data_IF_423330214062
#
_entry.id   IF_423330214062
#
_cell.length_a   1.000
_cell.length_b   1.000
_cell.length_c   1.000
_cell.angle_alpha   90.00
_cell.angle_beta   90.00
_cell.angle_gamma   90.00
#
_symmetry.space_group_name_H-M   'P 1'
#
loop_
_entity.id
_entity.type
_entity.pdbx_description
1 polymer ?
#
# COMPACT_ATOMS: atom_id res chain seq x y z
N UNK A 1 16.75 -4.86 -26.55
CA UNK A 1 15.69 -4.69 -25.37
C UNK A 1 15.16 -3.78 -24.91
N UNK A 2 15.27 -2.46 -25.90
CA UNK A 2 15.08 -1.15 -25.83
C UNK A 2 13.68 -0.81 -25.83
N UNK A 3 13.18 -1.34 -26.15
CA UNK A 3 11.29 -0.57 -26.82
C UNK A 3 10.68 -0.54 -25.27
N UNK A 4 10.85 -1.54 -24.23
CA UNK A 4 10.47 -1.76 -22.90
C UNK A 4 11.41 -0.81 -21.74
N UNK A 5 12.54 -0.41 -22.35
CA UNK A 5 13.10 0.20 -21.38
C UNK A 5 12.39 1.65 -20.06
N UNK A 6 11.43 2.12 -20.94
CA UNK A 6 10.87 3.25 -20.36
C UNK A 6 9.61 2.54 -19.66
N UNK A 7 9.05 1.51 -19.84
CA UNK A 7 7.63 0.97 -18.85
C UNK A 7 8.60 -0.08 -17.32
N UNK A 8 9.77 -0.33 -18.05
CA UNK A 8 10.52 -0.97 -16.84
C UNK A 8 10.84 -0.14 -15.65
N UNK A 9 11.45 1.00 -16.33
CA UNK A 9 12.06 1.86 -15.13
C UNK A 9 10.61 2.87 -14.37
N UNK A 10 9.92 3.24 -14.79
CA UNK A 10 8.73 3.64 -14.57
C UNK A 10 7.96 2.43 -13.81
N UNK A 11 7.34 1.42 -13.98
CA UNK A 11 7.23 0.56 -13.48
C UNK A 11 7.89 -0.04 -12.10
N UNK A 12 9.56 -0.15 -12.20
CA UNK A 12 10.18 -0.26 -10.75
C UNK A 12 10.06 0.72 -10.17
N UNK A 13 10.00 1.78 -10.71
CA UNK A 13 9.78 3.40 -9.94
C UNK A 13 8.59 3.24 -9.44
N UNK A 14 7.75 2.87 -9.30
CA UNK A 14 6.43 2.71 -8.86
C UNK A 14 6.33 1.72 -7.44
N UNK A 15 6.62 0.21 -8.23
CA UNK A 15 6.78 -1.21 -7.36
C UNK A 15 7.86 -0.72 -5.86
N UNK A 16 8.98 -0.27 -6.31
CA UNK A 16 9.85 0.29 -5.62
C UNK A 16 9.88 1.79 -4.95
N UNK A 17 8.83 2.44 -5.08
CA UNK A 17 8.81 3.87 -4.44
C UNK A 17 9.00 3.07 -3.03
N UNK A 18 10.17 4.43 -2.53
CA UNK A 18 10.77 4.10 -1.54
C UNK A 18 10.56 5.65 -0.33
N UNK A 19 10.04 6.96 -0.84
CA UNK A 19 10.52 7.89 -0.70
C UNK A 19 9.15 9.08 0.16
N UNK A 20 9.18 10.02 0.90
CA UNK A 20 7.86 10.47 1.64
C UNK A 20 8.40 12.06 1.08
N UNK A 21 9.87 12.13 0.57
CA UNK A 21 9.91 13.83 0.52
C UNK A 21 9.16 14.26 -0.77
N UNK A 22 8.97 15.35 -0.75
CA UNK A 22 8.27 16.00 -1.69
C UNK A 22 9.25 16.35 -3.56
N UNK A 23 10.11 16.28 -3.42
CA UNK A 23 11.43 16.22 -4.20
C UNK A 23 11.31 14.87 -5.06
N UNK A 24 11.50 13.56 -4.03
CA UNK A 24 11.74 12.12 -4.74
C UNK A 24 10.01 12.22 -5.09
N UNK A 25 8.54 12.60 -5.02
CA UNK A 25 7.58 12.67 -5.32
C UNK A 25 7.83 13.18 -6.84
N UNK A 26 7.74 14.42 -6.57
CA UNK A 26 8.24 15.11 -7.76
C UNK A 26 8.91 14.23 -9.09
N UNK A 27 9.90 14.12 -8.76
CA UNK A 27 11.11 13.20 -9.34
C UNK A 27 9.78 11.96 -10.33
N UNK A 28 9.21 11.18 -9.45
CA UNK A 28 8.44 9.95 -9.56
C UNK A 28 7.38 10.54 -10.88
N UNK A 29 6.83 11.64 -10.56
CA UNK A 29 5.97 12.38 -11.30
C UNK A 29 6.34 12.80 -12.82
N UNK A 30 7.41 13.53 -12.85
CA UNK A 30 8.13 14.24 -14.07
C UNK A 30 8.90 12.85 -15.17
N UNK A 31 9.27 12.05 -14.18
CA UNK A 31 9.66 10.22 -15.03
C UNK A 31 8.64 9.89 -16.15
N UNK A 32 7.32 9.60 -14.76
CA UNK A 32 5.87 9.47 -15.33
C UNK A 32 5.52 10.18 -16.87
N UNK A 33 5.43 11.60 -16.55
CA UNK A 33 5.22 12.63 -17.54
C UNK A 33 6.26 12.34 -18.83
N UNK A 34 7.60 12.69 -18.40
CA UNK A 34 8.57 12.57 -19.51
C UNK A 34 7.95 11.25 -20.60
N UNK A 35 8.10 10.19 -19.73
CA UNK A 35 8.56 8.77 -19.96
C UNK A 35 7.62 8.14 -21.08
N UNK A 36 6.31 8.43 -20.19
CA UNK A 36 4.74 7.63 -20.78
C UNK A 36 4.31 8.60 -21.65
N UNK A 37 3.71 9.71 -20.95
CA UNK A 37 2.83 10.73 -21.55
C UNK A 37 3.12 11.65 -22.39
N UNK A 38 4.33 11.92 -22.35
CA UNK A 38 5.12 12.91 -23.95
C UNK A 38 5.43 12.17 -24.72
N UNK A 39 5.93 10.75 -24.37
CA UNK A 39 6.12 9.99 -26.00
C UNK A 39 4.85 8.95 -26.25
N UNK A 40 3.80 9.41 -25.73
CA UNK A 40 2.39 9.02 -26.11
C UNK A 40 2.34 6.88 -25.96
N UNK A 41 3.14 6.64 -24.65
CA UNK A 41 3.63 5.42 -24.97
C UNK A 41 2.42 4.79 -23.91
N UNK A 42 1.90 5.38 -22.90
CA UNK A 42 0.37 4.98 -21.92
C UNK A 42 -0.64 6.35 -21.88
N UNK A 43 -1.32 6.12 -21.91
CA UNK A 43 -2.24 6.87 -21.47
C UNK A 43 -2.65 7.23 -19.78
N UNK A 44 -2.77 8.24 -19.14
CA UNK A 44 -2.90 8.81 -17.73
C UNK A 44 -3.87 7.76 -16.81
N UNK A 45 -5.00 7.06 -17.52
CA UNK A 45 -5.60 6.19 -17.12
C UNK A 45 -5.17 4.75 -16.65
N UNK A 46 -3.96 4.32 -17.66
CA UNK A 46 -3.37 3.55 -17.44
C UNK A 46 -2.14 3.04 -16.12
N UNK A 47 -1.43 4.38 -16.09
CA UNK A 47 -0.27 4.35 -14.94
C UNK A 47 -1.58 4.74 -13.82
N UNK A 48 -2.75 5.33 -14.03
CA UNK A 48 -3.26 5.12 -12.32
C UNK A 48 -3.62 4.07 -11.88
N UNK A 49 -4.28 3.02 -12.60
CA UNK A 49 -4.05 1.85 -12.61
C UNK A 49 -2.69 0.89 -12.07
N UNK A 50 -1.67 1.48 -12.45
CA UNK A 50 -0.87 0.50 -11.99
C UNK A 50 -0.49 1.11 -10.27
N UNK A 51 -0.22 2.60 -10.63
CA UNK A 51 -0.26 2.78 -8.94
C UNK A 51 -1.55 2.45 -8.07
N UNK A 52 -2.38 2.04 -8.55
CA UNK A 52 -3.11 1.47 -7.53
C UNK A 52 -3.09 -0.55 -7.27
N UNK A 53 -2.10 -0.88 -8.52
CA UNK A 53 -1.93 -2.13 -8.50
C UNK A 53 -1.27 -2.04 -7.51
N UNK A 54 0.18 -1.52 -8.05
CA UNK A 54 1.32 -1.56 -6.45
C UNK A 54 1.18 -1.03 -5.24
N UNK A 55 0.70 -0.02 -4.58
CA UNK A 55 0.17 0.75 -3.37
C UNK A 55 -0.25 -0.59 -2.29
N UNK A 56 -0.97 -1.84 -2.61
CA UNK A 56 -1.46 -2.82 -1.90
C UNK A 56 -0.15 -3.16 -1.43
N UNK A 57 0.73 -3.29 -2.09
CA UNK A 57 2.40 -4.64 -1.94
C UNK A 57 3.66 -3.46 -1.29
N UNK A 58 2.92 -2.07 -1.52
CA UNK A 58 4.18 -1.18 -0.33
C UNK A 58 3.41 -0.19 0.38
N UNK A 59 2.60 -0.81 1.32
CA UNK A 59 1.25 0.30 1.88
C UNK A 59 1.87 1.66 2.58
N UNK A 60 3.29 1.54 3.32
CA UNK A 60 4.00 1.95 3.91
C UNK A 60 3.76 3.05 3.29
N UNK A 61 3.89 3.39 2.04
CA UNK A 61 4.02 4.52 1.37
C UNK A 61 2.72 5.15 0.65
N UNK A 62 1.72 4.61 0.94
CA UNK A 62 -0.03 5.20 0.34
C UNK A 62 0.19 7.09 0.26
N UNK A 63 0.80 7.48 1.05
CA UNK A 63 0.73 9.13 1.03
C UNK A 63 1.55 9.84 -0.13
N UNK A 64 2.85 9.20 -0.66
CA UNK A 64 2.99 9.11 -1.71
C UNK A 64 2.27 8.55 -2.74
N UNK A 65 1.80 7.27 -2.91
CA UNK A 65 1.00 6.93 -3.97
C UNK A 65 -0.09 7.66 -3.98
N UNK A 66 -0.76 8.04 -3.19
CA UNK A 66 -2.17 9.28 -3.11
C UNK A 66 -1.92 10.43 -3.95
N UNK A 67 -0.78 11.27 -3.64
CA UNK A 67 0.26 12.37 -4.06
C UNK A 67 0.29 12.48 -5.74
N UNK A 68 0.95 11.35 -5.74
CA UNK A 68 1.67 10.89 -7.70
C UNK A 68 -0.04 10.72 -8.46
N UNK A 69 -0.79 10.07 -7.42
CA UNK A 69 -2.05 9.84 -8.16
C UNK A 69 -3.00 10.92 -8.25
N UNK A 70 -3.02 11.68 -7.50
CA UNK A 70 -3.58 12.78 -7.60
C UNK A 70 -2.62 14.18 -8.57
N UNK A 71 -1.47 14.13 -8.65
CA UNK A 71 -0.83 15.03 -9.51
C UNK A 71 -1.35 14.72 -10.58
N UNK A 72 -1.05 13.36 -11.66
CA UNK A 72 -1.76 12.39 -12.29
C UNK A 72 -3.33 13.30 -13.04
N UNK A 73 -3.69 12.94 -12.20
CA UNK A 73 -5.47 13.35 -12.56
C UNK A 73 -5.44 14.55 -12.01
N UNK A 74 -4.62 15.77 -11.83
CA UNK A 74 -5.35 16.77 -11.71
C UNK A 74 -4.60 17.33 -12.81
N UNK A 75 -3.53 16.95 -13.56
CA UNK A 75 -3.11 17.63 -14.95
C UNK A 75 -4.05 17.16 -15.92
N UNK A 76 -4.03 15.67 -15.99
CA UNK A 76 -4.77 15.15 -17.42
C UNK A 76 -6.34 14.91 -17.27
N UNK A 77 -6.96 14.97 -16.13
CA UNK A 77 -8.46 14.96 -16.09
C UNK A 77 -8.68 13.51 -16.58
N UNK A 78 -8.14 12.20 -16.60
CA UNK A 78 -8.61 11.50 -17.21
C UNK A 78 -9.78 10.72 -16.87
N UNK A 79 -10.87 10.33 -17.94
CA UNK A 79 -12.50 9.68 -17.64
C UNK A 79 -11.77 8.21 -17.12
N UNK A 80 -13.00 8.11 -16.13
CA UNK A 80 -12.52 6.41 -15.64
C UNK A 80 -13.70 5.40 -16.11
N UNK A 81 -13.64 4.70 -16.63
CA UNK A 81 -15.01 3.60 -16.97
C UNK A 81 -15.39 3.10 -15.73
N UNK A 82 -16.63 2.68 -15.39
CA UNK A 82 -16.97 1.67 -14.16
C UNK A 82 -16.45 0.89 -13.83
N UNK A 83 -16.15 -0.13 -14.43
CA UNK A 83 -15.37 -0.94 -14.13
C UNK A 83 -13.88 -0.58 -13.28
N UNK A 84 -13.07 0.14 -14.23
CA UNK A 84 -11.83 0.95 -13.53
C UNK A 84 -12.22 1.67 -12.14
N UNK A 85 -13.15 2.57 -12.03
CA UNK A 85 -13.29 3.02 -10.46
C UNK A 85 -13.34 2.12 -9.85
N UNK A 86 -13.60 0.81 -10.08
CA UNK A 86 -14.42 -0.16 -9.01
C UNK A 86 -13.18 -0.69 -8.45
N UNK A 87 -12.36 -0.80 -9.66
CA UNK A 87 -10.99 -1.52 -9.17
C UNK A 87 -10.10 -0.89 -8.76
N UNK A 88 -10.22 0.41 -8.41
CA UNK A 88 -9.39 1.72 -7.70
C UNK A 88 -9.55 2.16 -6.29
N UNK A 89 -9.17 1.72 -5.31
CA UNK A 89 -9.37 2.09 -3.83
C UNK A 89 -9.73 2.96 -4.06
N UNK A 90 -10.85 3.30 -3.26
CA UNK A 90 -11.76 4.64 -3.05
C UNK A 90 -10.76 5.82 -2.22
N UNK A 91 -9.66 5.47 -1.69
CA UNK A 91 -8.80 6.13 -1.15
C UNK A 91 -7.94 7.31 -1.86
N UNK A 92 -7.93 6.47 -3.12
CA UNK A 92 -6.98 7.52 -4.61
C UNK A 92 -7.61 8.54 -4.89
N UNK A 93 -9.14 8.39 -5.04
CA UNK A 93 -9.59 9.23 -5.71
C UNK A 93 -10.94 9.89 -5.10
N UNK A 94 -11.61 9.36 -4.38
CA UNK A 94 -12.55 10.41 -3.84
C UNK A 94 -12.68 11.60 -3.28
N UNK A 95 -11.91 12.10 -2.65
CA UNK A 95 -11.41 13.55 -2.97
C UNK A 95 -10.59 14.41 -3.94
N UNK A 96 -10.96 14.13 -4.92
CA UNK A 96 -10.27 14.45 -5.78
C UNK A 96 -11.69 15.22 -6.62
N UNK A 97 -11.58 15.99 -7.90
CA UNK A 97 -12.65 17.08 -8.43
C UNK A 97 -12.22 16.77 -9.70
N UNK A 98 -13.33 17.04 -10.93
CA UNK A 98 -13.49 17.06 -12.33
C UNK A 98 -13.18 18.39 -12.44
N UNK A 99 -13.38 18.78 -14.09
CA UNK A 99 -12.89 19.87 -14.30
C UNK A 99 -13.65 21.50 -13.88
N UNK A 100 -15.14 20.89 -13.48
CA UNK A 100 -15.87 21.33 -12.94
C UNK A 100 -16.15 21.74 -11.50
N UNK A 101 -15.47 21.23 -10.57
CA UNK A 101 -15.06 21.57 -9.23
C UNK A 101 -15.93 20.05 -8.52
N UNK A 102 -16.69 18.95 -9.48
CA UNK A 102 -17.40 18.18 -8.81
C UNK A 102 -16.61 17.03 -8.38
N UNK A 103 -16.66 16.59 -6.90
CA UNK A 103 -15.89 15.20 -6.28
C UNK A 103 -16.38 14.38 -6.94
N UNK A 104 -15.40 13.70 -7.10
CA UNK A 104 -15.44 11.98 -7.96
C UNK A 104 -16.09 11.00 -7.50
N UNK A 105 -16.25 11.16 -6.15
CA UNK A 105 -17.07 10.40 -4.65
C UNK A 105 -18.50 10.72 -5.42
N UNK A 106 -18.70 11.95 -5.99
CA UNK A 106 -20.23 12.00 -5.96
C UNK A 106 -20.52 11.65 -7.51
N UNK A 107 -19.78 12.08 -8.28
CA UNK A 107 -19.75 12.13 -9.95
C UNK A 107 -20.48 9.83 -10.42
N UNK A 108 -19.23 9.46 -9.59
CA UNK A 108 -19.16 8.28 -9.54
C UNK A 108 -20.43 7.44 -8.20
N UNK A 109 -21.01 8.55 -7.56
CA UNK A 109 -21.87 7.43 -6.60
C UNK A 109 -22.61 6.06 -7.10
N UNK A 110 -23.01 5.84 -8.27
CA UNK A 110 -23.69 4.14 -8.63
C UNK A 110 -22.73 3.61 -8.89
N UNK A 111 -21.21 3.57 -8.63
CA UNK A 111 -20.56 3.01 -8.49
C UNK A 111 -19.73 2.49 -7.58
N UNK A 112 -20.53 2.94 -6.12
CA UNK A 112 -19.56 2.96 -4.76
C UNK A 112 -20.04 2.30 -4.23
N UNK A 113 -21.37 1.59 -4.51
CA UNK A 113 -22.08 0.53 -3.03
C UNK A 113 -21.17 -0.29 -2.80
N UNK A 114 -20.09 -1.07 -3.98
CA UNK A 114 -19.08 -1.89 -3.44
C UNK A 114 -18.04 -1.80 -2.46
N UNK A 115 -17.42 -0.08 -3.05
CA UNK A 115 -16.80 0.49 -2.19
C UNK A 115 -17.25 1.03 -0.57
N UNK A 116 -18.08 1.52 -0.64
CA UNK A 116 -18.76 2.03 0.68
C UNK A 116 -18.52 1.06 1.61
N UNK A 117 -18.74 0.27 1.40
CA UNK A 117 -18.22 -1.66 2.19
C UNK A 117 -16.94 -1.53 2.86
N UNK A 118 -15.97 -1.37 1.98
CA UNK A 118 -14.52 -1.16 2.68
C UNK A 118 -13.77 -0.79 3.37
N UNK A 119 -13.58 -0.52 4.54
CA UNK A 119 -12.70 -0.04 5.01
C UNK A 119 -11.34 0.49 4.90
N UNK A 120 -11.63 2.04 4.28
CA UNK A 120 -9.99 2.10 3.81
C UNK A 120 -9.81 3.44 4.86
N UNK A 121 -9.95 2.84 6.13
CA UNK A 121 -9.50 4.18 7.40
C UNK A 121 -7.71 3.89 7.32
N UNK A 122 -7.14 5.02 7.11
CA UNK A 122 -5.74 5.38 7.57
C UNK A 122 -5.58 5.27 9.12
N UNK A 123 -6.00 5.01 10.17
CA UNK A 123 -6.12 5.34 11.46
C UNK A 123 -4.25 4.22 11.76
N UNK A 124 -4.95 2.80 11.49
CA UNK A 124 -3.96 1.71 11.60
C UNK A 124 -1.98 2.44 10.93
N UNK A 125 -2.34 3.41 9.79
CA UNK A 125 -1.24 3.99 9.62
C UNK A 125 -0.48 5.39 10.32
N UNK A 126 -1.95 6.41 10.53
CA UNK A 126 -1.46 7.66 11.28
C UNK A 126 -1.80 7.51 12.64
N UNK A 127 -2.22 6.46 13.35
CA UNK A 127 -2.66 6.76 14.99
C UNK A 127 -0.83 6.13 15.56
N UNK A 128 -0.92 5.90 16.41
CA UNK A 128 -0.17 5.63 17.44
C UNK A 128 -0.77 4.31 18.16
N UNK A 129 -0.32 3.20 16.75
CA UNK A 129 -1.04 1.98 17.29
C UNK A 129 -0.36 1.17 16.78
N UNK A 130 -0.01 -0.70 17.44
CA UNK A 130 0.60 -1.67 17.44
C UNK A 130 0.98 -1.91 15.98
N UNK A 131 0.16 -1.58 15.07
CA UNK A 131 0.19 -1.92 13.54
C UNK A 131 0.94 -0.79 12.84
N UNK A 132 1.18 0.56 13.31
CA UNK A 132 2.19 1.42 13.05
C UNK A 132 3.64 0.87 13.95
N UNK A 133 3.49 0.45 14.87
CA UNK A 133 4.98 0.21 15.52
C UNK A 133 5.20 -0.97 14.57
N UNK A 134 4.41 -2.21 14.14
CA UNK A 134 5.25 -3.08 13.26
C UNK A 134 5.67 -2.37 11.89
N UNK A 135 4.69 -1.50 10.95
CA UNK A 135 5.29 -1.32 10.16
C UNK A 135 6.16 -0.22 9.97
N UNK A 136 7.01 0.21 11.18
CA UNK A 136 8.50 1.21 11.24
C UNK A 136 9.61 -0.09 11.89
N UNK A 137 8.79 -1.36 12.14
CA UNK A 137 9.81 -2.23 13.24
C UNK A 137 10.23 -1.69 14.40
N UNK A 138 9.29 -0.47 15.11
CA UNK A 138 9.45 -0.24 16.43
C UNK A 138 9.35 -0.82 17.28
N UNK A 139 10.10 -1.81 17.72
CA UNK A 139 10.64 -2.57 18.93
C UNK A 139 9.76 -2.01 20.39
N UNK A 140 10.36 -0.67 20.88
CA UNK A 140 9.76 -0.48 21.73
C UNK A 140 8.41 0.24 22.39
N UNK A 141 7.87 0.73 21.42
CA UNK A 141 6.58 0.98 21.31
C UNK A 141 5.90 -0.13 21.15
N UNK A 142 6.21 -1.57 20.21
CA UNK A 142 5.63 -2.91 19.99
C UNK A 142 5.33 -3.24 21.39
N UNK A 143 6.58 -3.70 22.39
CA UNK A 143 6.47 -3.61 23.50
C UNK A 143 5.96 -3.39 24.62
N UNK A 144 5.70 -1.87 24.43
CA UNK A 144 4.39 -1.46 25.48
C UNK A 144 2.82 -1.87 25.13
N UNK A 145 3.03 -1.97 23.83
CA UNK A 145 1.29 -2.60 23.92
C UNK A 145 1.75 -4.16 23.95
N UNK A 146 2.33 -4.74 23.76
CA UNK A 146 2.43 -6.13 24.41
C UNK A 146 2.05 -5.97 25.74
N UNK A 147 2.50 -5.15 26.74
CA UNK A 147 2.02 -5.42 28.10
C UNK A 147 1.13 -4.35 28.46
N UNK A 148 0.39 -4.15 28.03
CA UNK A 148 -0.79 -3.32 28.03
C UNK A 148 -2.12 -4.55 28.44
N UNK A 149 -2.55 -4.47 29.50
CA UNK A 149 -4.02 -5.45 29.82
C UNK A 149 -4.97 -5.34 28.71
N UNK A 150 -5.10 -4.75 27.40
CA UNK A 150 -5.99 -4.68 26.38
C UNK A 150 -5.22 -5.38 25.14
N UNK A 151 -4.16 -5.88 25.52
CA UNK A 151 -3.38 -7.08 24.37
C UNK A 151 -4.27 -8.05 24.19
N UNK A 152 -4.47 -7.94 22.79
CA UNK A 152 -5.24 -9.56 22.39
C UNK A 152 -4.14 -9.84 21.21
N UNK A 153 -3.19 -10.86 21.69
CA UNK A 153 -2.00 -11.33 20.49
C UNK A 153 -2.86 -11.87 19.16
N UNK A 154 -3.89 -12.83 19.15
CA UNK A 154 -4.67 -12.94 18.08
C UNK A 154 -5.71 -12.04 17.27
N UNK A 155 -5.21 -10.62 17.65
CA UNK A 155 -6.29 -9.21 16.99
C UNK A 155 -5.80 -9.83 15.91
N UNK A 156 -6.75 -9.74 14.55
CA UNK A 156 -6.80 -9.34 13.53
C UNK A 156 -7.01 -7.65 12.98
N UNK A 157 -6.31 -7.45 11.85
CA UNK A 157 -6.42 -6.32 11.27
C UNK A 157 -7.00 -6.52 9.98
N UNK A 158 -8.47 -6.25 9.66
CA UNK A 158 -9.10 -5.85 8.60
C UNK A 158 -9.37 -4.79 7.91
N UNK A 159 -8.48 -4.61 6.89
CA UNK A 159 -8.16 -3.64 5.71
C UNK A 159 -7.90 -4.04 4.38
N UNK A 160 -8.58 -3.99 3.43
CA UNK A 160 -8.28 -3.94 2.12
C UNK A 160 -7.70 -3.28 1.62
N UNK A 161 -6.83 -2.40 1.95
CA UNK A 161 -5.51 -1.76 1.85
C UNK A 161 -4.36 -2.76 1.75
N UNK A 162 -4.15 -4.25 2.20
CA UNK A 162 -3.22 -5.32 2.26
C UNK A 162 -3.94 -6.12 0.89
N UNK A 163 -2.59 -6.68 0.27
CA UNK A 163 -3.08 -7.46 -0.77
C UNK A 163 -4.41 -8.94 -0.47
N UNK A 164 -3.80 -9.11 1.16
CA UNK A 164 -5.24 -10.53 1.76
C UNK A 164 -5.45 -9.84 2.77
N UNK A 165 -6.79 -10.05 2.92
CA UNK A 165 -7.14 -9.07 4.55
C UNK A 165 -8.20 -10.69 5.12
N UNK A 166 -8.00 -10.68 6.56
CA UNK A 166 -7.87 -10.29 7.43
C UNK A 166 -6.13 -10.54 7.43
N UNK A 167 -4.88 -9.98 8.34
CA UNK A 167 -3.81 -10.03 9.09
C UNK A 167 -3.81 -9.88 9.91
N UNK A 168 -3.01 -11.18 10.77
CA UNK A 168 -2.51 -11.22 12.02
C UNK A 168 -1.33 -10.13 12.73
N UNK A 169 -0.89 -9.82 13.77
CA UNK A 169 0.24 -9.25 13.59
C UNK A 169 1.26 -10.17 13.26
N UNK A 170 1.44 -10.90 13.16
CA UNK A 170 2.56 -11.64 12.54
C UNK A 170 3.33 -11.72 11.09
N UNK A 171 1.76 -12.25 10.47
CA UNK A 171 1.58 -11.92 8.88
C UNK A 171 2.32 -9.97 8.86
N UNK A 172 1.42 -9.44 9.27
CA UNK A 172 2.28 -8.06 9.04
C UNK A 172 3.59 -7.74 9.40
N UNK A 173 4.17 -8.16 10.34
CA UNK A 173 5.56 -8.24 10.23
C UNK A 173 6.01 -9.09 9.35
N UNK A 174 5.92 -10.31 8.91
CA UNK A 174 6.55 -10.57 7.56
C UNK A 174 6.36 -9.63 6.65
N UNK A 175 4.96 -9.02 6.75
CA UNK A 175 4.79 -8.18 5.07
C UNK A 175 6.03 -6.58 5.10
N UNK A 176 5.76 -6.39 6.52
CA UNK A 176 6.36 -4.84 6.48
C UNK A 176 7.99 -5.19 6.83
N UNK A 177 8.54 -6.58 6.97
CA UNK A 177 9.88 -6.75 6.99
C UNK A 177 10.36 -6.83 8.57
N UNK A 178 9.27 -6.35 9.41
CA UNK A 178 9.72 -5.79 10.82
C UNK A 178 10.15 -7.30 12.02
N UNK A 179 11.31 -7.41 11.61
CA UNK A 179 12.28 -8.47 12.44
C UNK A 179 12.06 -8.07 13.97
N UNK A 180 12.27 -7.26 14.57
CA UNK A 180 12.27 -7.34 15.91
C UNK A 180 10.95 -7.57 16.53
N UNK A 181 9.55 -7.25 16.02
CA UNK A 181 8.29 -7.32 15.89
C UNK A 181 8.36 -9.02 16.18
N UNK A 182 8.37 -9.27 14.55
CA UNK A 182 8.42 -10.85 14.38
C UNK A 182 8.80 -11.71 15.53
N UNK A 183 10.38 -11.56 15.57
CA UNK A 183 11.31 -12.14 16.88
C UNK A 183 10.53 -12.20 18.46
N UNK A 184 9.88 -11.19 18.37
CA UNK A 184 8.96 -11.49 19.87
C UNK A 184 7.56 -11.86 19.70
N UNK A 185 6.91 -11.45 18.79
CA UNK A 185 5.68 -12.69 19.16
C UNK A 185 6.07 -14.08 18.76
N UNK A 186 6.99 -14.43 18.06
CA UNK A 186 7.15 -15.85 17.68
C UNK A 186 7.87 -16.21 19.95
N UNK A 187 8.65 -15.87 20.18
CA UNK A 187 9.27 -15.87 20.97
C UNK A 187 8.21 -15.65 22.55
N UNK A 188 7.68 -14.76 22.68
CA UNK A 188 7.26 -14.52 23.35
C UNK A 188 5.47 -14.67 23.79
N UNK A 189 5.06 -14.85 22.76
CA UNK A 189 3.72 -15.83 22.29
C UNK A 189 3.48 -17.03 21.60
N UNK A 190 4.95 -17.27 20.57
CA UNK A 190 4.09 -18.49 20.43
C UNK A 190 3.33 -18.85 19.18
N UNK A 191 3.57 -17.62 18.85
CA UNK A 191 3.04 -17.33 17.15
C UNK A 191 3.05 -18.08 15.95
N UNK A 192 1.96 -18.74 15.85
CA UNK A 192 1.44 -19.63 14.26
C UNK A 192 2.09 -19.01 13.17
N UNK A 193 3.64 -19.75 12.40
CA UNK A 193 3.78 -19.21 11.13
C UNK A 193 2.78 -19.45 10.43
N UNK A 194 2.04 -18.73 9.13
CA UNK A 194 1.22 -19.39 9.06
C UNK A 194 1.67 -19.35 7.07
N UNK A 195 1.04 -20.04 6.56
CA UNK A 195 1.46 -19.93 4.73
C UNK A 195 1.38 -18.54 4.32
N UNK A 196 0.68 -17.34 4.80
CA UNK A 196 0.66 -16.31 4.18
C UNK A 196 1.42 -15.38 4.69
N UNK A 197 2.54 -15.77 5.52
CA UNK A 197 3.49 -15.36 6.63
C UNK A 197 4.86 -15.83 5.19
N UNK A 198 5.18 -16.60 5.16
CA UNK A 198 5.55 -16.79 3.97
C UNK A 198 5.43 -15.96 2.36
N UNK A 199 4.54 -15.85 1.99
CA UNK A 199 4.35 -15.16 0.71
C UNK A 199 4.76 -13.60 1.09
N UNK A 200 3.81 -13.18 2.29
CA UNK A 200 4.40 -11.37 2.90
C UNK A 200 5.98 -11.46 3.16
N UNK A 201 6.49 -12.73 3.47
CA UNK A 201 7.79 -12.70 4.08
C UNK A 201 9.01 -11.93 2.67
N UNK A 202 8.58 -12.33 1.53
CA UNK A 202 9.34 -11.88 0.56
C UNK A 202 8.95 -10.44 -0.32
N UNK A 203 7.55 -9.96 0.17
CA UNK A 203 6.98 -8.55 -0.01
C UNK A 203 8.15 -7.53 0.93
N UNK A 204 8.37 -7.93 2.81
CA UNK A 204 9.16 -7.56 3.19
C UNK A 204 10.80 -7.83 3.01
N UNK A 205 11.02 -8.62 2.32
CA UNK A 205 12.43 -8.75 1.85
C UNK A 205 13.07 -8.88 3.10
N UNK A 206 13.22 -9.30 4.38
CA UNK A 206 13.85 -9.53 5.10
C UNK A 206 14.34 -11.25 5.83
N UNK A 207 15.81 -11.17 5.38
CA UNK A 207 16.19 -12.51 5.19
C UNK A 207 16.20 -13.14 6.71
N UNK A 208 15.84 -13.12 7.66
CA UNK A 208 15.61 -13.64 8.81
C UNK A 208 14.56 -13.93 9.29
N UNK A 209 13.71 -13.47 8.36
CA UNK A 209 11.77 -13.75 8.70
C UNK A 209 11.19 -14.98 7.46
N UNK A 210 11.97 -14.70 6.37
CA UNK A 210 12.24 -15.38 5.12
C UNK A 210 12.78 -16.79 5.52
N UNK A 211 13.73 -17.14 6.13
CA UNK A 211 14.50 -18.39 6.72
C UNK A 211 13.17 -18.89 8.03
N UNK A 212 12.81 -17.81 9.01
CA UNK A 212 12.04 -18.59 9.83
C UNK A 212 10.73 -18.98 8.64
N UNK A 213 10.28 -18.23 8.12
CA UNK A 213 9.00 -18.93 7.18
C UNK A 213 8.88 -20.57 6.40
N UNK A 214 10.26 -20.58 5.99
CA UNK A 214 10.81 -21.57 5.17
C UNK A 214 11.01 -22.53 5.76
N UNK A 215 11.40 -22.41 7.27
CA UNK A 215 11.91 -23.46 7.91
C UNK A 215 10.03 -24.45 8.89
N UNK A 216 9.38 -23.84 8.64
CA UNK A 216 7.95 -24.07 9.22
C UNK A 216 6.79 -23.85 8.25
N UNK A 217 7.22 -23.93 6.82
CA UNK A 217 6.36 -24.24 5.53
C UNK A 217 5.88 -25.81 5.04
#
# INVERSE_FOLDING_TARGET
MDLYKDFNYVYDSLYKLKTFSEEGINKIYLDIKNLMFETKRAPPNQILTIISTAMPFNIKYIKPYKEIFKMIYTEYHPIFTRGEIQSIPYILWADLQDENGVLLSTRYSSGIEANKTKDYSLNFIEDNTIYRAIMYDDKFSFIIFTETDSFDKNQMLQSDLYPSSPNSLLELCCYHGAVNCFKLLISKFNSIITPKCLFYSFLGGNPDIINNCLKNA
#
